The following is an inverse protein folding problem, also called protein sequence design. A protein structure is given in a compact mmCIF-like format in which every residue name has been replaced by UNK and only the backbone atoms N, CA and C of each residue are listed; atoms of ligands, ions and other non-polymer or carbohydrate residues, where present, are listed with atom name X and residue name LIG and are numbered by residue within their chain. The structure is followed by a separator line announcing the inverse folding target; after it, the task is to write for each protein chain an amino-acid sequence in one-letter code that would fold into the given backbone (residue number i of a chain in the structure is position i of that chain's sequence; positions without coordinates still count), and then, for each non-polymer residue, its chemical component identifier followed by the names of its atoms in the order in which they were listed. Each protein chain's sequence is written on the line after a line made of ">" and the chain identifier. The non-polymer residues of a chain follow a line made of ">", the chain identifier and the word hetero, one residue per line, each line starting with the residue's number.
data_IF_746871216632
#
_entry.id   IF_746871216632
#
_cell.length_a   1.000
_cell.length_b   1.000
_cell.length_c   1.000
_cell.angle_alpha   90.00
_cell.angle_beta   90.00
_cell.angle_gamma   90.00
#
_symmetry.space_group_name_H-M   'P 1'
#
loop_
_entity.id
_entity.type
_entity.pdbx_description
1 polymer ?
#
# COMPACT_ATOMS: atom_id res chain seq x y z
N UNK A 1 5.51 -8.52 -9.56
CA UNK A 1 3.05 -8.42 -9.79
C UNK A 1 2.94 -8.45 -11.10
N UNK A 2 2.24 -8.99 -11.95
CA UNK A 2 1.63 -9.05 -12.76
C UNK A 2 0.48 -8.35 -13.42
N UNK A 3 -0.21 -8.29 -12.17
CA UNK A 3 -1.38 -7.31 -12.45
C UNK A 3 -1.09 -6.17 -11.42
N UNK A 4 -1.75 -4.90 -11.67
CA UNK A 4 -0.92 -3.33 -11.09
C UNK A 4 -2.48 -2.68 -10.45
N UNK A 5 -2.08 -1.74 -9.36
CA UNK A 5 -3.52 -0.86 -9.32
C UNK A 5 -3.94 -0.11 -10.59
N UNK A 6 -4.73 0.00 -10.88
CA UNK A 6 -5.50 0.96 -12.19
C UNK A 6 -5.69 2.44 -11.54
N UNK A 7 -5.70 2.42 -10.71
CA UNK A 7 -6.01 4.41 -10.40
C UNK A 7 -4.99 4.71 -10.57
N UNK A 8 -5.56 6.47 -11.39
CA UNK A 8 -4.59 7.44 -11.53
C UNK A 8 -4.71 8.34 -10.82
N UNK A 9 -3.83 8.96 -9.82
CA UNK A 9 -3.22 9.96 -9.11
C UNK A 9 -3.43 11.28 -9.61
N UNK A 10 -3.88 12.33 -9.73
CA UNK A 10 -3.82 13.69 -9.96
C UNK A 10 -1.80 14.46 -9.53
N UNK A 11 -1.48 15.14 -10.07
CA UNK A 11 -0.42 16.19 -9.97
C UNK A 11 0.28 16.28 -8.90
N UNK A 12 -0.89 16.59 -7.84
CA UNK A 12 -0.86 16.68 -6.29
C UNK A 12 -0.92 15.86 -5.82
N UNK A 13 -1.89 14.68 -6.01
CA UNK A 13 -1.36 13.58 -5.57
C UNK A 13 -0.29 12.68 -5.67
N UNK A 14 0.64 12.78 -6.78
CA UNK A 14 1.98 12.45 -6.87
C UNK A 14 2.85 13.19 -6.21
N UNK A 15 2.98 14.50 -5.94
CA UNK A 15 3.87 15.54 -5.33
C UNK A 15 3.89 14.84 -3.97
N UNK A 16 2.66 14.48 -3.15
CA UNK A 16 1.97 14.10 -2.04
C UNK A 16 2.98 12.99 -1.55
N UNK A 17 2.99 12.15 -2.51
CA UNK A 17 3.39 10.47 -2.87
C UNK A 17 5.17 10.48 -2.70
N UNK A 18 5.23 11.57 -3.36
CA UNK A 18 7.12 11.52 -3.28
C UNK A 18 7.56 12.14 -2.33
N UNK A 19 6.44 13.36 -1.36
CA UNK A 19 6.94 13.26 -0.07
C UNK A 19 6.68 11.92 1.15
N UNK A 20 6.81 11.23 0.73
CA UNK A 20 6.38 9.67 1.05
C UNK A 20 5.69 10.24 2.55
N UNK A 21 6.05 8.62 3.53
CA UNK A 21 5.12 8.67 4.57
C UNK A 21 6.53 7.93 5.77
N UNK A 22 6.51 8.93 6.81
CA UNK A 22 7.91 8.04 7.96
C UNK A 22 6.83 8.22 9.37
N UNK A 23 6.74 6.60 9.44
CA UNK A 23 6.18 6.32 11.25
C UNK A 23 6.69 6.83 12.42
N UNK A 24 6.09 7.05 13.08
CA UNK A 24 6.24 7.98 14.39
C UNK A 24 6.02 6.55 15.61
N UNK A 25 5.25 6.15 15.60
CA UNK A 25 5.02 4.76 16.70
C UNK A 25 4.90 3.45 16.11
N UNK A 26 4.82 1.88 17.29
CA UNK A 26 4.53 0.98 16.70
C UNK A 26 3.24 0.56 16.04
N UNK A 27 2.03 1.58 15.93
CA UNK A 27 0.93 1.30 15.64
C UNK A 27 1.07 1.68 13.83
N UNK A 28 2.15 2.52 14.09
CA UNK A 28 2.30 3.41 12.28
C UNK A 28 3.23 1.91 11.77
N UNK A 29 2.60 1.39 10.72
CA UNK A 29 3.05 -0.13 10.09
C UNK A 29 4.04 0.26 8.91
N UNK A 30 4.03 0.95 8.50
CA UNK A 30 4.39 1.26 6.89
C UNK A 30 5.61 2.72 7.14
N UNK A 31 6.80 2.66 6.35
CA UNK A 31 7.22 3.50 5.74
C UNK A 31 7.51 3.84 4.15
N UNK A 32 7.13 4.86 3.61
CA UNK A 32 6.75 5.08 2.17
C UNK A 32 8.29 5.85 2.26
N UNK A 33 9.05 5.67 0.64
CA UNK A 33 9.59 6.93 0.43
C UNK A 33 10.39 6.88 -1.37
N UNK A 34 10.14 8.20 -2.20
CA UNK A 34 10.31 8.01 -3.15
C UNK A 34 12.18 8.23 -3.31
N UNK A 35 12.45 7.41 -4.77
CA UNK A 35 13.71 7.75 -5.57
C UNK A 35 13.39 7.97 -7.12
N UNK A 36 13.44 8.94 -7.48
CA UNK A 36 13.36 9.47 -8.80
C UNK A 36 11.57 9.13 -8.71
N UNK A 37 10.92 8.39 -9.84
CA UNK A 37 9.74 7.65 -9.56
C UNK A 37 9.30 6.15 -9.58
N UNK A 38 10.28 5.69 -8.44
CA UNK A 38 9.84 4.48 -7.72
C UNK A 38 9.42 4.79 -6.23
N UNK A 39 8.49 4.04 -5.89
CA UNK A 39 8.01 4.56 -4.40
C UNK A 39 8.08 3.11 -3.92
N UNK A 40 9.16 2.93 -2.31
CA UNK A 40 9.23 2.02 -1.54
C UNK A 40 8.03 2.19 -1.10
N UNK A 41 7.88 1.01 -0.36
CA UNK A 41 6.59 0.56 0.83
C UNK A 41 7.27 -0.40 1.96
N UNK A 42 7.56 0.41 3.17
CA UNK A 42 8.60 -0.95 4.37
C UNK A 42 7.87 -1.10 5.06
N UNK A 43 8.36 -2.17 5.67
CA UNK A 43 7.45 -2.94 6.83
C UNK A 43 8.15 -1.51 8.20
N UNK A 44 7.77 -0.72 8.84
CA UNK A 44 8.32 -0.10 9.67
C UNK A 44 8.89 -0.24 10.88
N UNK A 45 8.77 -1.50 11.50
CA UNK A 45 9.50 -1.94 12.67
C UNK A 45 10.57 -3.29 11.77
N UNK A 46 10.32 -3.71 10.92
CA UNK A 46 11.50 -4.54 10.29
C UNK A 46 12.61 -3.94 9.28
N UNK A 47 11.89 -2.90 8.78
CA UNK A 47 12.70 -2.40 7.58
C UNK A 47 12.64 -3.18 5.98
N UNK A 48 11.91 -4.23 6.36
CA UNK A 48 11.40 -4.92 5.50
C UNK A 48 11.20 -4.81 4.42
N UNK A 49 11.42 -4.23 3.13
CA UNK A 49 10.73 -3.72 1.60
C UNK A 49 9.84 -4.96 1.26
N UNK A 50 8.35 -4.19 1.35
CA UNK A 50 7.28 -4.95 0.60
C UNK A 50 6.91 -4.92 -0.73
N UNK A 51 6.81 -3.57 -1.00
CA UNK A 51 6.82 -2.90 -2.42
C UNK A 51 7.81 -2.11 -2.85
N UNK A 52 8.04 -2.63 -4.45
CA UNK A 52 8.72 -1.02 -4.74
C UNK A 52 7.94 -0.93 -6.30
N UNK A 53 7.24 0.15 -6.06
CA UNK A 53 6.45 0.67 -7.30
C UNK A 53 6.48 1.39 -8.43
N UNK A 54 7.19 1.44 -9.72
CA UNK A 54 7.09 2.47 -10.47
C UNK A 54 6.47 3.18 -11.26
N UNK A 55 6.28 4.66 -10.80
CA UNK A 55 5.49 5.55 -11.65
C UNK A 55 5.68 6.43 -13.30
N UNK A 56 4.64 6.32 -13.66
CA UNK A 56 4.84 7.07 -15.00
C UNK A 56 3.25 8.05 -14.97
N UNK A 57 4.25 9.39 -15.87
CA UNK A 57 2.69 10.03 -16.18
C UNK A 57 2.02 9.53 -17.39
N UNK A 58 0.78 9.82 -17.07
CA UNK A 58 -0.39 9.35 -17.88
C UNK A 58 -0.85 10.34 -18.82
N UNK A 59 -1.02 10.11 -19.95
CA UNK A 59 -1.90 10.85 -21.17
C UNK A 59 -2.73 11.54 -20.91
N UNK A 60 -3.04 13.17 -21.13
CA UNK A 60 -3.90 13.75 -20.45
C UNK A 60 -4.16 14.15 -18.81
N UNK A 61 -2.71 13.75 -18.40
CA UNK A 61 -2.38 14.31 -17.08
C UNK A 61 -2.46 13.57 -15.51
N UNK A 62 -1.68 13.56 -14.96
CA UNK A 62 -1.73 12.43 -13.41
C UNK A 62 -0.50 11.50 -14.18
N UNK A 63 -0.36 11.02 -12.41
CA UNK A 63 0.65 9.53 -12.60
C UNK A 63 -0.19 8.25 -12.45
N UNK A 64 0.42 7.09 -12.61
CA UNK A 64 0.08 5.73 -11.87
C UNK A 64 1.16 5.13 -12.13
N UNK A 65 1.19 3.59 -11.50
CA UNK A 65 1.63 2.69 -11.18
C UNK A 65 1.96 1.72 -12.15
N UNK A 66 2.89 2.25 -13.10
CA UNK A 66 3.49 1.51 -14.76
C UNK A 66 4.10 0.08 -14.20
N UNK A 67 5.02 -0.31 -13.33
CA UNK A 67 5.32 -1.79 -13.04
C UNK A 67 5.69 -2.08 -10.97
N UNK A 68 5.57 -2.91 -10.77
CA UNK A 68 5.71 -3.08 -9.39
C UNK A 68 6.50 -4.49 -9.03
N UNK A 69 7.58 -4.27 -8.20
CA UNK A 69 8.00 -5.54 -7.72
C UNK A 69 7.41 -5.17 -6.50
N UNK A 70 7.53 -6.58 -5.96
CA UNK A 70 7.05 -7.12 -4.82
C UNK A 70 7.53 -8.45 -3.93
N UNK A 71 7.75 -8.58 -2.78
CA UNK A 71 8.53 -9.50 -1.82
C UNK A 71 7.72 -10.79 -1.80
N UNK A 72 8.66 -11.77 -2.11
CA UNK A 72 8.15 -12.86 -2.10
C UNK A 72 8.52 -14.18 -1.29
N UNK A 73 9.69 -13.77 -0.20
CA UNK A 73 9.81 -14.68 0.57
C UNK A 73 8.68 -14.66 1.96
N UNK A 74 8.33 -15.63 2.06
CA UNK A 74 6.75 -15.70 2.89
C UNK A 74 7.43 -15.35 4.47
N UNK A 75 8.53 -15.78 5.38
CA UNK A 75 9.21 -14.95 6.05
C UNK A 75 8.81 -13.47 6.76
N UNK A 76 8.73 -12.43 5.25
CA UNK A 76 9.09 -11.33 5.04
C UNK A 76 7.83 -10.59 4.76
N UNK A 77 6.77 -11.25 4.17
CA UNK A 77 5.65 -10.64 3.63
C UNK A 77 4.84 -12.07 3.09
N UNK A 78 3.89 -12.00 3.35
CA UNK A 78 2.88 -13.50 3.19
C UNK A 78 1.59 -13.26 2.52
N UNK A 79 2.01 -12.11 1.70
CA UNK A 79 1.02 -11.74 0.40
C UNK A 79 1.26 -12.86 -0.87
N UNK A 80 0.36 -14.00 -0.99
CA UNK A 80 0.55 -14.66 -2.01
C UNK A 80 0.09 -14.33 -3.87
N UNK A 81 -0.68 -13.59 -3.78
CA UNK A 81 -1.46 -13.33 -4.93
C UNK A 81 -1.57 -11.98 -5.41
N UNK A 82 -1.43 -11.64 -6.43
CA UNK A 82 -1.72 -10.39 -7.25
C UNK A 82 -2.69 -9.49 -6.97
N UNK A 83 -3.67 -9.95 -6.41
CA UNK A 83 -5.03 -9.04 -6.13
C UNK A 83 -4.97 -8.87 -4.68
N UNK A 84 -4.32 -9.35 -3.83
CA UNK A 84 -4.26 -8.64 -2.83
C UNK A 84 -3.13 -7.63 -2.60
N UNK A 85 -2.50 -7.93 -3.64
CA UNK A 85 -0.81 -6.98 -3.40
C UNK A 85 -1.41 -5.96 -4.24
N UNK A 86 -2.27 -5.83 -4.89
CA UNK A 86 -2.30 -4.38 -5.92
C UNK A 86 -4.20 -3.66 -4.72
N UNK A 87 -4.90 -4.48 -3.59
CA UNK A 87 -5.59 -3.74 -2.40
C UNK A 87 -4.30 -2.94 -2.20
N UNK A 88 -3.45 -3.96 -1.52
CA UNK A 88 -2.67 -3.36 -0.47
C UNK A 88 -1.39 -2.77 -0.67
N UNK A 89 -0.93 -2.29 -2.07
CA UNK A 89 -0.34 -1.30 -2.50
C UNK A 89 -0.86 0.11 -2.96
N UNK A 90 -2.09 -0.24 -2.91
CA UNK A 90 -3.18 1.27 -3.64
C UNK A 90 -3.67 1.69 -2.13
N UNK A 91 -4.02 1.18 -1.06
CA UNK A 91 -4.57 1.28 -0.27
C UNK A 91 -3.11 1.73 1.26
N UNK A 92 -2.01 1.32 0.83
CA UNK A 92 -1.06 1.85 1.76
C UNK A 92 -0.80 3.37 1.11
N UNK A 93 -0.73 3.58 -0.52
CA UNK A 93 -0.43 5.20 -0.69
C UNK A 93 -1.45 5.70 -0.46
N UNK A 94 -3.41 5.56 -0.33
CA UNK A 94 -4.07 6.29 -0.27
C UNK A 94 -4.45 6.65 0.71
N UNK A 95 -4.48 5.40 1.84
CA UNK A 95 -4.48 5.88 3.48
C UNK A 95 -3.35 6.75 4.04
N UNK A 96 -2.17 5.74 4.04
CA UNK A 96 -1.20 5.82 4.76
C UNK A 96 -0.63 7.27 4.25
N UNK A 97 -0.02 7.34 3.37
CA UNK A 97 0.63 8.40 2.31
C UNK A 97 -0.12 9.78 2.23
N UNK A 98 -1.68 9.63 1.75
CA UNK A 98 -2.30 10.31 1.13
C UNK A 98 -3.71 10.71 2.06
N UNK A 99 -3.83 10.06 3.26
CA UNK A 99 -4.73 9.76 4.39
C UNK A 99 -6.24 9.97 3.95
N UNK A 100 -6.73 9.12 3.15
CA UNK A 100 -7.87 9.12 2.36
C UNK A 100 -8.21 8.47 2.77
N UNK A 101 -9.90 8.03 3.47
CA UNK A 101 -10.12 6.90 3.97
C UNK A 101 -10.48 5.59 3.12
N UNK A 102 -10.62 5.46 1.48
CA UNK A 102 -10.49 4.51 1.16
C UNK A 102 -10.91 3.36 1.63
N UNK A 103 -12.19 3.88 1.60
CA UNK A 103 -13.10 2.74 2.31
C UNK A 103 -13.65 1.88 1.41
N UNK A 104 -13.34 1.09 0.03
CA UNK A 104 -13.75 0.22 -0.76
C UNK A 104 -12.63 -0.30 -1.26
N UNK A 105 -11.14 -0.24 -0.77
CA UNK A 105 -9.77 -0.72 -0.92
C UNK A 105 -9.68 -1.38 0.90
N UNK A 106 -10.31 -1.19 1.47
CA UNK A 106 -10.36 -1.65 3.21
C UNK A 106 -11.76 -2.40 3.25
N UNK A 107 -12.38 -2.70 2.46
CA UNK A 107 -13.48 -3.09 2.17
C UNK A 107 -12.93 -4.82 2.07
N UNK A 108 -12.60 -4.58 0.38
CA UNK A 108 -11.47 -5.51 -0.34
C UNK A 108 -10.13 -6.64 0.20
N UNK A 109 -9.82 -5.58 1.02
CA UNK A 109 -8.89 -6.44 1.73
C UNK A 109 -9.62 -7.42 2.66
N UNK A 110 -10.26 -7.01 3.50
CA UNK A 110 -11.37 -7.50 4.41
C UNK A 110 -11.41 -8.78 3.77
N UNK A 111 -12.35 -8.60 2.53
CA UNK A 111 -13.12 -9.83 2.05
C UNK A 111 -11.75 -10.80 1.26
N UNK A 112 -10.95 -10.37 0.92
CA UNK A 112 -9.63 -11.16 0.20
C UNK A 112 -9.09 -11.81 1.49
N UNK A 113 -8.81 -11.32 2.84
CA UNK A 113 -7.98 -11.88 3.78
C UNK A 113 -9.02 -12.63 4.07
N UNK A 114 -9.79 -13.00 4.49
CA UNK A 114 -11.22 -14.22 4.39
C UNK A 114 -10.96 -15.06 3.81
N UNK A 115 -11.29 -14.94 2.78
CA UNK A 115 -11.11 -15.91 1.44
C UNK A 115 -9.93 -16.61 1.69
N UNK A 116 -9.00 -16.32 1.54
CA UNK A 116 -7.40 -16.85 2.19
C UNK A 116 -6.96 -17.49 2.66
N UNK A 117 -7.57 -16.68 4.17
CA UNK A 117 -7.08 -17.52 5.95
C UNK A 117 -8.36 -18.32 6.36
N UNK A 118 -9.35 -18.12 5.61
CA UNK A 118 -10.68 -18.44 6.39
C UNK A 118 -10.95 -17.91 7.85
N UNK A 119 -10.15 -16.94 8.01
CA UNK A 119 -10.45 -16.17 9.11
C UNK A 119 -11.86 -15.48 9.69
N UNK A 120 -12.64 -15.40 10.80
CA UNK A 120 -13.74 -14.58 10.92
C UNK A 120 -13.65 -13.75 11.58
N UNK A 121 -12.35 -13.21 11.78
CA UNK A 121 -11.25 -12.14 12.93
C UNK A 121 -12.59 -10.61 12.04
N UNK A 122 -12.71 -10.08 13.19
CA UNK A 122 -13.42 -8.40 13.00
C UNK A 122 -12.72 -7.55 12.05
N UNK A 123 -13.03 -7.18 10.74
CA UNK A 123 -12.53 -5.97 9.85
C UNK A 123 -11.72 -4.89 10.57
N UNK A 124 -11.99 -4.20 11.53
CA UNK A 124 -11.00 -3.71 12.56
C UNK A 124 -9.52 -4.23 12.68
N UNK A 125 -9.80 -5.16 13.41
CA UNK A 125 -8.67 -6.41 13.77
C UNK A 125 -7.54 -6.54 12.16
N UNK A 126 -8.49 -7.03 11.28
CA UNK A 126 -7.38 -7.28 10.23
C UNK A 126 -7.24 -6.32 9.11
N UNK A 127 -7.76 -4.85 9.28
CA UNK A 127 -6.80 -3.56 8.70
C UNK A 127 -6.02 -3.28 9.72
N UNK A 128 -6.19 -3.00 10.98
CA UNK A 128 -5.40 -2.67 11.65
C UNK A 128 -3.94 -3.47 11.89
N UNK A 129 -3.91 -4.89 11.78
CA UNK A 129 -2.68 -5.46 11.45
C UNK A 129 -2.06 -5.78 10.78
N UNK A 130 -2.61 -5.59 9.06
CA UNK A 130 -2.26 -5.43 7.85
C UNK A 130 -1.65 -3.72 7.64
N UNK A 131 -2.42 -2.69 7.77
CA UNK A 131 -2.41 -1.11 7.25
C UNK A 131 -1.82 -0.82 8.90
N UNK A 132 -2.60 -0.77 10.18
CA UNK A 132 -1.76 -0.02 11.16
C UNK A 132 -2.40 1.14 11.33
N UNK A 133 -2.28 1.93 12.22
CA UNK A 133 -3.17 3.29 12.17
C UNK A 133 -1.86 4.49 11.14
N UNK A 134 -2.78 5.43 10.33
CA UNK A 134 -2.06 6.76 10.24
C UNK A 134 -2.26 8.02 11.12
N UNK A 135 -1.24 8.16 12.36
CA UNK A 135 -1.02 9.83 12.80
C UNK A 135 -1.76 10.67 11.83
N UNK A 136 -2.97 11.14 12.01
CA UNK A 136 -3.34 12.91 11.35
C UNK A 136 -1.63 13.62 11.81
N UNK A 137 -1.22 14.37 11.14
CA UNK A 137 -0.74 15.48 10.77
C UNK A 137 -0.97 16.90 10.92
#
# INVERSE_FOLDING_TARGET
>A
MRELPQRVWSDEGWKRIQLGYASRDMDEKWDVFTEGEVVFLHRSWTGNGTFAATFAPVDGGGWRIDSAVVERDAERYRGTDDAYDCVMLELVISAIVLGEPATDLRSKLVELTRRESGSDAPAGLIQHSALGLRSDS
#
